data_IF_876018958480
#
_entry.id   IF_876018958480
#
_cell.length_a   1.000
_cell.length_b   1.000
_cell.length_c   1.000
_cell.angle_alpha   90.00
_cell.angle_beta   90.00
_cell.angle_gamma   90.00
#
_symmetry.space_group_name_H-M   'P 1'
#
loop_
_entity.id
_entity.type
_entity.pdbx_description
1 polymer ?
#
# COMPACT_ATOMS: atom_id res chain seq x y z
N UNK A 1 6.03 -14.22 -9.98
CA UNK A 1 4.98 -14.95 -10.06
C UNK A 1 4.06 -15.16 -9.19
N UNK A 2 4.78 -14.98 -7.20
CA UNK A 2 3.85 -15.23 -5.94
C UNK A 2 3.02 -13.74 -6.06
N UNK A 3 3.69 -12.76 -5.87
CA UNK A 3 3.27 -11.60 -5.55
C UNK A 3 1.79 -11.02 -6.18
N UNK A 4 2.32 -11.06 -7.97
CA UNK A 4 0.81 -10.49 -8.28
C UNK A 4 -0.51 -11.13 -7.74
N UNK A 5 0.25 -12.66 -7.57
CA UNK A 5 -1.48 -13.25 -7.47
C UNK A 5 -1.67 -13.33 -5.91
N UNK A 6 -1.10 -13.05 -4.89
CA UNK A 6 -0.97 -12.68 -3.61
C UNK A 6 -2.03 -11.33 -3.60
N UNK A 7 -1.66 -10.29 -4.15
CA UNK A 7 -2.18 -9.13 -4.69
C UNK A 7 -3.64 -9.08 -5.40
N UNK A 8 -3.87 -9.80 -6.29
CA UNK A 8 -5.00 -9.94 -6.93
C UNK A 8 -6.22 -10.99 -5.41
N UNK A 9 -5.48 -11.78 -4.69
CA UNK A 9 -6.24 -12.42 -4.07
C UNK A 9 -6.75 -11.34 -2.91
N UNK A 10 -5.61 -10.39 -2.52
CA UNK A 10 -6.33 -9.45 -1.40
C UNK A 10 -7.30 -8.88 -2.09
N UNK A 11 -7.27 -8.23 -3.43
CA UNK A 11 -8.74 -7.23 -3.79
C UNK A 11 -9.28 -7.90 -4.17
N UNK A 12 -9.64 -9.78 -4.54
CA UNK A 12 -10.84 -10.16 -4.41
C UNK A 12 -11.19 -10.13 -2.67
N UNK A 13 -10.80 -10.57 -1.63
CA UNK A 13 -10.96 -10.73 -0.37
C UNK A 13 -11.80 -8.90 -0.28
N UNK A 14 -11.00 -8.04 -0.47
CA UNK A 14 -11.58 -6.70 0.29
C UNK A 14 -13.01 -6.60 -0.67
N UNK A 15 -13.06 -7.08 -1.82
CA UNK A 15 -14.23 -7.10 -2.22
C UNK A 15 -15.50 -7.63 -2.03
N UNK A 16 -15.27 -8.98 -1.91
CA UNK A 16 -16.13 -10.45 -1.37
C UNK A 16 -16.41 -10.03 -0.39
N UNK A 17 -15.57 -10.02 0.82
CA UNK A 17 -15.30 -10.64 2.15
C UNK A 17 -15.64 -8.92 3.03
N UNK A 18 -14.92 -8.05 2.51
CA UNK A 18 -14.66 -6.47 3.14
C UNK A 18 -15.99 -5.42 2.89
N UNK A 19 -16.49 -6.17 1.18
CA UNK A 19 -16.83 -5.16 0.82
C UNK A 19 -16.66 -3.53 0.08
N UNK A 20 -15.24 -3.46 0.17
CA UNK A 20 -14.64 -2.52 -0.18
C UNK A 20 -15.00 -2.59 -1.64
N UNK A 21 -15.18 -1.34 -2.43
CA UNK A 21 -15.47 -0.59 -3.92
C UNK A 21 -14.37 -0.65 -4.51
N UNK A 22 -14.26 -0.68 -6.21
CA UNK A 22 -13.25 -0.55 -7.03
C UNK A 22 -12.64 0.46 -6.89
N UNK A 23 -13.45 1.72 -6.99
CA UNK A 23 -12.84 3.08 -6.86
C UNK A 23 -12.49 3.06 -5.41
N UNK A 24 -12.73 2.62 -4.06
CA UNK A 24 -11.90 2.30 -2.60
C UNK A 24 -10.49 1.87 -2.80
N UNK A 25 -10.33 0.77 -3.77
CA UNK A 25 -8.84 0.41 -3.64
C UNK A 25 -8.14 0.79 -5.01
N UNK A 26 -6.53 0.74 -4.78
CA UNK A 26 -5.97 1.41 -5.44
C UNK A 26 -4.56 0.27 -5.32
N UNK A 27 -4.38 -0.07 -6.58
CA UNK A 27 -3.61 -1.80 -6.55
C UNK A 27 -2.40 -1.27 -7.61
N UNK A 28 -1.23 -1.34 -7.10
CA UNK A 28 0.14 -1.01 -7.67
C UNK A 28 0.83 -2.55 -8.24
N UNK A 29 1.18 -2.79 -9.43
CA UNK A 29 1.73 -3.98 -9.79
C UNK A 29 2.57 -3.93 -10.70
N UNK A 30 3.94 -4.43 -10.98
CA UNK A 30 4.87 -4.54 -11.94
C UNK A 30 4.65 -5.08 -13.04
N UNK A 31 3.68 -6.18 -13.03
CA UNK A 31 3.12 -6.50 -14.29
C UNK A 31 2.47 -4.89 -15.34
N UNK A 32 1.89 -4.39 -14.86
CA UNK A 32 1.37 -3.16 -15.62
C UNK A 32 2.05 -2.27 -15.53
N UNK A 33 2.30 -1.53 -17.03
CA UNK A 33 3.46 -0.28 -16.96
C UNK A 33 2.47 1.10 -16.26
N UNK A 34 1.41 0.98 -16.28
CA UNK A 34 0.57 2.04 -16.06
C UNK A 34 -0.03 2.45 -14.25
N UNK A 35 0.56 0.97 -13.77
CA UNK A 35 0.25 1.30 -12.12
C UNK A 35 1.66 0.72 -11.49
N UNK A 36 3.00 0.75 -11.97
CA UNK A 36 4.20 0.27 -11.52
C UNK A 36 4.29 0.46 -9.96
N UNK A 37 4.50 -0.26 -8.99
CA UNK A 37 5.31 0.30 -7.49
C UNK A 37 6.07 0.87 -7.49
N UNK A 38 6.63 2.10 -8.19
CA UNK A 38 7.67 2.49 -7.82
C UNK A 38 7.48 3.40 -6.76
N UNK A 39 8.78 4.03 -6.09
CA UNK A 39 9.05 4.52 -4.80
C UNK A 39 7.98 5.67 -4.72
N UNK A 40 7.60 6.69 -6.01
CA UNK A 40 7.11 7.96 -5.83
C UNK A 40 5.13 7.15 -5.85
N UNK A 41 5.03 6.00 -6.69
CA UNK A 41 3.77 6.06 -6.23
C UNK A 41 3.09 5.27 -5.48
N UNK A 42 4.24 4.26 -4.56
CA UNK A 42 3.69 3.67 -3.13
C UNK A 42 3.65 5.05 -2.09
N UNK A 43 4.59 6.06 -2.22
CA UNK A 43 4.21 6.88 -1.19
C UNK A 43 2.75 7.99 -1.73
N UNK A 44 2.59 8.11 -2.61
CA UNK A 44 1.38 8.40 -3.14
C UNK A 44 0.26 7.68 -2.88
N UNK A 45 0.34 6.52 -2.64
CA UNK A 45 -0.78 5.26 -2.95
C UNK A 45 -1.38 5.64 -1.48
N UNK A 46 -0.03 5.31 -0.42
CA UNK A 46 0.15 5.22 1.09
C UNK A 46 -0.61 7.06 1.46
N UNK A 47 -0.16 8.49 1.09
CA UNK A 47 -0.77 9.88 1.15
C UNK A 47 -2.14 9.62 1.04
N UNK A 48 -2.63 8.62 -0.14
CA UNK A 48 -4.49 8.81 -0.50
C UNK A 48 -4.79 8.03 0.75
N UNK A 49 -4.15 6.97 0.92
CA UNK A 49 -5.22 5.90 1.71
C UNK A 49 -5.70 6.58 3.10
N UNK A 50 -4.69 7.26 3.10
CA UNK A 50 -4.67 7.87 4.70
C UNK A 50 -5.47 9.60 4.92
N UNK A 51 -5.87 9.76 3.25
CA UNK A 51 -5.82 11.42 2.91
C UNK A 51 -7.29 11.22 3.78
N UNK A 52 -7.57 12.39 4.44
CA UNK A 52 -9.47 12.71 5.08
C UNK A 52 -9.73 11.67 5.91
N UNK A 53 -8.87 10.60 5.82
CA UNK A 53 -9.78 9.66 7.38
C UNK A 53 -9.90 9.62 8.58
N UNK A 54 -11.44 9.63 8.93
CA UNK A 54 -12.04 10.01 9.83
C UNK A 54 -12.07 8.84 11.05
N UNK A 55 -11.94 9.21 12.56
CA UNK A 55 -12.54 8.26 13.33
C UNK A 55 -13.72 7.23 13.03
N UNK A 56 -13.22 5.56 13.42
CA UNK A 56 -14.11 4.62 13.06
C UNK A 56 -13.91 4.35 11.27
N UNK A 57 -13.10 4.69 10.65
CA UNK A 57 -12.86 4.10 9.31
C UNK A 57 -11.63 3.04 9.78
N UNK A 58 -11.85 2.26 8.71
CA UNK A 58 -11.17 1.20 8.66
C UNK A 58 -9.89 0.92 7.21
N UNK A 59 -9.15 1.30 7.51
CA UNK A 59 -8.14 1.07 6.14
C UNK A 59 -7.31 -0.24 6.06
N UNK A 60 -6.92 0.05 5.11
CA UNK A 60 -6.50 -2.06 4.42
C UNK A 60 -5.32 -1.53 3.66
N UNK A 61 -4.19 -1.94 4.07
CA UNK A 61 -2.39 -2.09 3.26
C UNK A 61 -1.95 -3.75 3.44
N UNK A 62 -2.12 -3.70 1.78
CA UNK A 62 -1.86 -5.20 1.28
C UNK A 62 -0.03 -4.92 0.70
N UNK A 63 1.07 -5.68 1.27
CA UNK A 63 2.18 -5.79 0.47
C UNK A 63 2.71 -7.33 0.14
N UNK A 64 2.68 -7.63 -0.65
CA UNK A 64 3.24 -8.87 -1.30
C UNK A 64 4.94 -7.91 -2.01
N UNK A 65 5.75 -8.95 -1.60
CA UNK A 65 7.38 -8.12 -2.83
C UNK A 65 8.39 -8.38 -1.56
N UNK A 66 9.71 -8.03 -2.09
CA UNK A 66 11.36 -8.39 -1.81
C UNK A 66 10.88 -7.15 -0.29
N UNK A 67 11.13 -7.58 0.80
CA UNK A 67 11.74 -6.47 1.94
C UNK A 67 13.20 -6.70 1.84
N UNK A 68 13.94 -5.19 2.16
CA UNK A 68 15.14 -5.07 2.38
C UNK A 68 15.45 -6.00 3.54
N UNK A 69 16.78 -5.94 3.97
CA UNK A 69 17.25 -7.06 5.00
C UNK A 69 17.16 -6.23 6.70
N UNK A 70 16.82 -5.09 6.43
CA UNK A 70 16.68 -4.31 8.06
C UNK A 70 14.91 -3.88 8.02
N UNK A 71 14.17 -4.65 7.18
CA UNK A 71 12.43 -4.48 7.25
C UNK A 71 12.29 -3.00 6.67
N UNK A 72 12.86 -2.83 5.55
CA UNK A 72 12.47 -1.82 4.06
C UNK A 72 11.66 -2.52 3.14
N UNK A 73 10.67 -1.77 2.53
CA UNK A 73 9.75 -2.23 1.55
C UNK A 73 10.97 -1.58 0.06
N UNK A 74 11.01 -2.97 -0.68
CA UNK A 74 11.69 -2.03 -1.68
C UNK A 74 10.93 -1.88 -3.08
N UNK A 75 10.68 -0.62 -3.76
CA UNK A 75 9.84 -0.56 -4.89
C UNK A 75 10.44 -1.22 -6.26
N UNK A 76 9.67 -0.98 -7.06
CA UNK A 76 10.19 -1.78 -8.32
C UNK A 76 11.66 -1.17 -8.89
N UNK A 77 11.98 -0.23 -8.59
CA UNK A 77 12.52 1.04 -9.01
C UNK A 77 13.73 1.41 -7.83
N UNK A 78 13.88 0.71 -6.63
CA UNK A 78 14.47 0.94 -5.51
C UNK A 78 16.16 1.05 -6.11
N UNK A 79 16.79 0.55 -6.90
CA UNK A 79 18.23 0.59 -7.28
C UNK A 79 18.41 1.81 -8.15
N UNK A 80 17.71 2.88 -8.27
CA UNK A 80 17.40 4.43 -8.43
C UNK A 80 17.14 5.30 -7.86
N UNK A 81 15.86 4.85 -6.90
CA UNK A 81 15.06 5.47 -6.25
C UNK A 81 15.29 5.19 -4.42
N UNK A 82 15.78 4.18 -4.28
CA UNK A 82 16.21 3.77 -2.74
C UNK A 82 15.14 2.79 -2.33
N UNK A 83 15.65 1.97 -1.02
CA UNK A 83 14.07 1.93 -0.77
C UNK A 83 13.30 2.31 0.24
N UNK A 84 11.99 2.10 0.75
CA UNK A 84 11.26 2.63 1.54
C UNK A 84 11.88 1.90 3.14
N UNK A 85 12.22 3.17 4.00
CA UNK A 85 11.87 2.73 5.34
C UNK A 85 10.83 2.68 6.36
N UNK A 86 10.85 1.87 7.39
CA UNK A 86 9.61 1.82 8.13
C UNK A 86 9.53 3.43 8.38
N UNK A 87 10.10 4.22 8.72
CA UNK A 87 10.20 5.76 9.25
C UNK A 87 9.30 6.59 8.16
N UNK A 88 9.79 6.17 7.37
CA UNK A 88 8.91 6.81 5.75
C UNK A 88 7.63 6.20 5.54
N UNK A 89 7.04 4.72 5.75
CA UNK A 89 5.90 4.38 5.83
C UNK A 89 4.78 4.82 6.66
N UNK A 90 5.89 4.82 8.16
CA UNK A 90 4.49 5.04 9.11
C UNK A 90 4.41 7.04 9.14
N UNK A 91 5.36 7.79 9.03
CA UNK A 91 4.91 8.99 8.38
C UNK A 91 4.00 9.18 7.46
N UNK A 92 4.18 8.76 5.92
CA UNK A 92 3.13 8.49 5.27
C UNK A 92 2.03 8.14 5.69
N UNK A 93 1.53 6.94 6.39
CA UNK A 93 0.50 6.64 6.52
C UNK A 93 -0.02 6.64 7.84
N UNK A 94 0.70 6.00 8.88
CA UNK A 94 0.19 6.06 10.01
C UNK A 94 0.15 7.48 10.85
N UNK A 95 1.34 8.11 10.55
CA UNK A 95 1.56 9.57 11.21
C UNK A 95 0.51 10.59 11.26
N UNK A 96 -0.37 10.42 10.04
CA UNK A 96 -2.04 11.24 10.05
C UNK A 96 -3.07 10.92 10.32
N UNK A 97 -3.15 9.69 10.33
CA UNK A 97 -4.55 9.31 10.88
C UNK A 97 -5.18 9.60 12.23
N UNK A 98 -6.38 10.04 12.48
CA UNK A 98 -6.91 10.38 13.63
C UNK A 98 -7.39 9.23 14.57
N UNK A 99 -7.00 9.63 15.80
CA UNK A 99 -7.67 8.70 17.07
C UNK A 99 -8.64 8.04 17.00
N UNK A 100 -8.91 6.67 16.61
CA UNK A 100 -10.10 6.02 16.27
C UNK A 100 -10.42 5.15 15.06
N UNK A 101 -9.38 5.36 14.07
CA UNK A 101 -9.23 4.99 12.93
C UNK A 101 -8.44 3.67 12.70
N UNK A 102 -8.84 2.85 12.07
CA UNK A 102 -7.59 1.40 12.37
C UNK A 102 -7.55 1.01 10.49
N UNK A 103 -5.76 0.38 11.19
CA UNK A 103 -5.26 0.20 9.91
C UNK A 103 -4.99 -1.44 10.25
N UNK A 104 -5.50 -2.15 8.71
CA UNK A 104 -5.56 -3.99 9.09
C UNK A 104 -4.20 -3.75 8.01
#
# INVERSE_FOLDING_TARGET
AGCVGDSEAAVAALRGAFRFEDAQIVQLRDDRPDVQPTRANILASLAWLAQDAQAGDELFLHFSGYGGAEGELLPCDFQMAGPLSAEELHAALVAPLPPGCRLW
#
